data_IF_046863099786
#
_entry.id   IF_046863099786
#
_cell.length_a   1.000
_cell.length_b   1.000
_cell.length_c   1.000
_cell.angle_alpha   90.00
_cell.angle_beta   90.00
_cell.angle_gamma   90.00
#
_symmetry.space_group_name_H-M   'P 1'
#
loop_
_entity.id
_entity.type
_entity.pdbx_description
1 polymer ?
#
# COMPACT_ATOMS: atom_id res chain seq x y z
N UNK A 1 27.37 2.26 -13.47
CA UNK A 1 26.38 2.64 -12.62
C UNK A 1 25.17 2.02 -12.78
N UNK A 2 25.58 1.30 -11.90
CA UNK A 2 24.59 -0.52 -11.40
C UNK A 2 23.23 -0.03 -11.27
N UNK A 3 22.17 -0.72 -11.81
CA UNK A 3 20.65 -0.36 -11.80
C UNK A 3 20.05 -1.51 -10.46
N UNK A 4 18.94 -0.95 -10.18
CA UNK A 4 17.47 -1.77 -9.26
C UNK A 4 18.24 -2.17 -7.94
N UNK A 5 18.37 -0.91 -7.41
CA UNK A 5 17.98 -1.20 -5.67
C UNK A 5 16.48 -0.22 -5.02
N UNK A 6 15.37 -0.90 -5.60
CA UNK A 6 14.04 -0.28 -5.43
C UNK A 6 13.48 -0.98 -4.28
N UNK A 7 13.75 -2.06 -4.09
CA UNK A 7 13.41 -2.85 -2.90
C UNK A 7 14.68 -2.99 -1.82
N UNK A 8 14.24 -2.73 -0.43
CA UNK A 8 15.28 -3.45 0.73
C UNK A 8 14.87 -4.17 1.29
N UNK A 9 15.19 -5.48 1.79
CA UNK A 9 14.55 -6.51 2.81
C UNK A 9 14.89 -5.70 4.06
N UNK A 10 13.55 -6.00 4.77
CA UNK A 10 13.46 -5.48 5.51
C UNK A 10 11.88 -6.51 6.63
N UNK A 11 12.44 -6.81 7.53
CA UNK A 11 11.38 -7.92 8.47
C UNK A 11 10.66 -6.51 9.00
N UNK A 12 9.32 -6.85 8.61
CA UNK A 12 8.41 -6.28 8.81
C UNK A 12 7.71 -6.86 10.11
N UNK A 13 7.26 -5.84 11.41
CA UNK A 13 6.28 -6.57 12.44
C UNK A 13 4.78 -6.78 11.67
N UNK A 14 4.40 -8.30 12.28
CA UNK A 14 2.65 -8.30 11.95
C UNK A 14 1.82 -6.90 12.03
N UNK A 15 1.96 -6.30 13.08
CA UNK A 15 1.58 -4.85 13.64
C UNK A 15 2.02 -3.92 12.33
N UNK A 16 2.91 -3.57 12.10
CA UNK A 16 3.32 -2.94 10.88
C UNK A 16 2.53 -3.41 9.71
N UNK A 17 2.78 -4.68 9.54
CA UNK A 17 1.62 -5.22 8.43
C UNK A 17 -0.04 -4.99 8.53
N UNK A 18 -0.58 -5.10 9.51
CA UNK A 18 -1.52 -4.75 9.95
C UNK A 18 -2.02 -3.48 9.49
N UNK A 19 -1.43 -2.75 10.19
CA UNK A 19 -1.81 -1.19 10.48
C UNK A 19 -1.61 -0.88 8.29
N UNK A 20 -0.73 -1.24 7.44
CA UNK A 20 -0.55 -0.62 6.35
C UNK A 20 -2.35 -1.57 5.65
N UNK A 21 -2.56 -2.43 6.39
CA UNK A 21 -3.83 -2.86 5.84
C UNK A 21 -5.20 -2.59 6.12
N UNK A 22 -4.72 -1.89 6.87
CA UNK A 22 -5.76 -1.18 7.78
C UNK A 22 -5.91 0.71 7.40
N UNK A 23 -5.30 0.94 6.76
CA UNK A 23 -5.21 1.92 5.90
C UNK A 23 -5.50 1.94 4.59
N UNK A 24 -4.97 0.70 3.93
CA UNK A 24 -5.77 0.47 2.51
C UNK A 24 -6.92 0.44 2.56
N UNK A 25 -7.96 -0.29 3.92
CA UNK A 25 -9.09 -0.45 3.83
C UNK A 25 -9.93 0.80 4.22
N UNK A 26 -9.42 1.93 4.90
CA UNK A 26 -10.16 2.95 5.09
C UNK A 26 -9.71 3.80 3.98
N UNK A 27 -9.34 3.75 2.97
CA UNK A 27 -9.51 4.30 1.28
C UNK A 27 -10.76 3.99 0.38
N UNK A 28 -10.53 2.29 0.68
CA UNK A 28 -11.51 1.66 0.05
C UNK A 28 -12.58 1.73 0.88
N UNK A 29 -12.71 2.48 1.78
CA UNK A 29 -14.09 2.48 2.58
C UNK A 29 -14.49 4.07 1.71
N UNK A 30 -13.96 5.26 2.06
CA UNK A 30 -14.35 6.55 1.68
C UNK A 30 -14.36 5.96 0.03
N UNK A 31 -13.43 5.45 -0.42
CA UNK A 31 -14.19 5.34 -2.26
C UNK A 31 -15.62 4.94 -2.66
N UNK A 32 -15.94 4.05 -1.43
CA UNK A 32 -17.27 2.64 -1.30
C UNK A 32 -18.57 3.92 -1.16
N UNK A 33 -18.25 5.36 0.11
CA UNK A 33 -19.04 5.78 0.65
C UNK A 33 -19.12 6.99 0.03
N UNK A 34 -18.49 7.48 -1.06
CA UNK A 34 -18.94 9.11 -1.52
C UNK A 34 -19.29 8.41 -2.82
N UNK A 35 -19.78 9.99 -3.92
CA UNK A 35 -20.68 9.71 -4.67
C UNK A 35 -19.77 11.03 -6.05
N UNK A 36 -18.65 11.59 -5.17
CA UNK A 36 -18.00 12.00 -6.36
C UNK A 36 -16.91 11.23 -7.23
N UNK A 37 -17.22 10.79 -9.16
CA UNK A 37 -16.50 9.99 -9.50
C UNK A 37 -14.83 10.14 -9.23
N UNK A 38 -14.31 11.30 -8.93
CA UNK A 38 -13.10 11.48 -8.66
C UNK A 38 -12.44 10.99 -7.40
N UNK A 39 -13.21 11.83 -6.43
CA UNK A 39 -13.01 10.94 -5.46
C UNK A 39 -13.12 9.23 -4.99
N UNK A 40 -13.80 8.75 -5.55
CA UNK A 40 -13.80 7.08 -6.23
C UNK A 40 -12.56 6.64 -6.41
N UNK A 41 -12.41 7.46 -7.69
CA UNK A 41 -11.08 6.75 -8.60
C UNK A 41 -9.89 6.91 -7.82
N UNK A 42 -9.65 8.28 -7.19
CA UNK A 42 -8.39 8.61 -5.63
C UNK A 42 -8.14 7.41 -4.99
N UNK A 43 -9.51 7.62 -4.41
CA UNK A 43 -9.15 6.44 -2.93
C UNK A 43 -9.21 4.82 -3.07
N UNK A 44 -9.77 4.58 -4.53
CA UNK A 44 -9.93 3.29 -4.71
C UNK A 44 -8.18 2.64 -5.61
N UNK A 45 -7.65 3.95 -5.99
CA UNK A 45 -6.25 3.30 -6.41
C UNK A 45 -5.49 3.75 -5.44
N UNK A 46 -5.52 4.76 -4.59
CA UNK A 46 -4.70 4.78 -3.75
C UNK A 46 -4.66 3.31 -2.24
N UNK A 47 -5.95 2.91 -2.46
CA UNK A 47 -6.46 1.49 -1.67
C UNK A 47 -5.73 0.12 -2.29
N UNK A 48 -5.53 0.40 -4.01
CA UNK A 48 -5.03 -0.76 -4.21
C UNK A 48 -3.18 -0.77 -4.30
N UNK A 49 -2.85 0.86 -4.15
CA UNK A 49 -1.36 0.87 -4.21
C UNK A 49 -1.24 0.36 -2.50
N UNK A 50 -1.70 0.99 -1.90
CA UNK A 50 -1.27 0.25 -0.12
C UNK A 50 -1.80 -1.28 -0.50
N UNK A 51 -2.28 -1.73 -0.26
CA UNK A 51 -2.95 -2.75 -0.32
C UNK A 51 -1.27 -4.10 -1.48
N UNK A 52 -1.10 -3.39 -2.41
CA UNK A 52 -0.15 -3.92 -2.68
C UNK A 52 1.23 -4.01 -2.29
N UNK A 53 1.35 -2.88 -1.61
CA UNK A 53 2.69 -2.43 -0.64
C UNK A 53 2.53 -3.40 0.13
N UNK A 54 1.42 -3.67 0.98
CA UNK A 54 1.30 -3.96 2.63
C UNK A 54 1.24 -6.14 1.71
N UNK A 55 1.29 -6.71 0.59
CA UNK A 55 1.15 -7.94 0.30
C UNK A 55 2.50 -8.05 0.09
N UNK A 56 3.49 -7.03 -0.78
CA UNK A 56 5.00 -7.54 -0.83
C UNK A 56 5.55 -7.43 0.39
N UNK A 57 5.10 -6.69 1.51
CA UNK A 57 5.76 -6.61 2.86
C UNK A 57 5.79 -7.63 3.94
N UNK A 58 3.98 -8.58 3.45
CA UNK A 58 3.95 -9.28 4.37
C UNK A 58 4.56 -10.64 3.76
N UNK A 59 4.32 -11.09 2.25
CA UNK A 59 4.99 -11.85 2.11
C UNK A 59 6.54 -12.26 1.33
N UNK A 60 7.23 -10.89 1.09
CA UNK A 60 8.26 -10.95 0.32
C UNK A 60 9.59 -10.60 1.68
N UNK A 61 8.58 -9.51 2.66
CA UNK A 61 9.87 -8.93 3.39
C UNK A 61 10.50 -7.44 2.59
N UNK A 62 9.91 -7.37 1.63
CA UNK A 62 10.47 -6.49 0.79
C UNK A 62 10.14 -4.88 1.18
N UNK A 63 10.58 -4.23 1.62
CA UNK A 63 10.16 -2.28 1.42
C UNK A 63 10.47 -2.01 -0.16
N UNK A 64 9.47 -1.12 -0.73
CA UNK A 64 9.59 -0.15 -1.59
C UNK A 64 10.54 1.13 -1.36
N UNK A 65 11.59 1.38 -1.89
CA UNK A 65 12.15 2.46 -1.56
C UNK A 65 11.64 3.75 -2.09
N UNK A 66 11.44 5.18 -1.12
CA UNK A 66 11.03 5.76 -2.28
C UNK A 66 12.06 6.75 -3.04
N UNK A 67 11.99 7.13 -4.08
CA UNK A 67 12.45 8.02 -4.92
C UNK A 67 12.85 9.28 -4.25
#
# INVERSE_FOLDING_TARGET
>A
MNENNSFRKIKFSNEQINSYLKNAKKDLKIAKEDNIPEVKFNYSYNSLLKAGITLIAGISGLKVRSI
#
